data_IF_640524113641
#
_entry.id   IF_640524113641
#
_cell.length_a   1.000
_cell.length_b   1.000
_cell.length_c   1.000
_cell.angle_alpha   90.00
_cell.angle_beta   90.00
_cell.angle_gamma   90.00
#
_symmetry.space_group_name_H-M   'P 1'
#
loop_
_entity.id
_entity.type
_entity.pdbx_description
1 polymer ?
#
# COMPACT_ATOMS: atom_id res chain seq x y z
N UNK A 1 22.40 1.23 -7.56
CA UNK A 1 22.20 1.38 -6.05
C UNK A 1 20.37 1.61 -6.18
N UNK A 2 19.60 2.37 -7.00
CA UNK A 2 18.43 2.72 -7.18
C UNK A 2 17.17 1.30 -6.36
N UNK A 3 17.26 0.20 -7.22
CA UNK A 3 16.53 -0.83 -7.06
C UNK A 3 16.61 -1.46 -5.50
N UNK A 4 17.32 -1.56 -5.01
CA UNK A 4 17.16 -1.97 -3.45
C UNK A 4 16.26 -1.17 -2.82
N UNK A 5 16.46 0.52 -2.64
CA UNK A 5 15.32 1.38 -2.03
C UNK A 5 14.22 1.33 -2.77
N UNK A 6 14.27 1.09 -3.74
CA UNK A 6 12.96 1.07 -4.12
C UNK A 6 11.94 -0.02 -3.83
N UNK A 7 12.38 -1.70 -3.76
CA UNK A 7 12.14 -2.45 -3.35
C UNK A 7 11.87 -3.14 -1.93
N UNK A 8 12.35 -2.16 -1.09
CA UNK A 8 12.79 -1.63 0.35
C UNK A 8 11.29 -0.73 0.87
N UNK A 9 11.00 0.18 0.05
CA UNK A 9 9.95 1.11 -0.09
C UNK A 9 8.60 0.20 -0.38
N UNK A 10 8.92 -0.87 -1.14
CA UNK A 10 7.18 -1.59 -1.70
C UNK A 10 7.32 -2.71 -0.89
N UNK A 11 7.67 -3.36 -0.11
CA UNK A 11 7.84 -3.98 1.04
C UNK A 11 7.40 -3.37 2.43
N UNK A 12 7.74 -2.55 2.70
CA UNK A 12 7.50 -1.25 3.39
C UNK A 12 5.75 -1.14 3.83
N UNK A 13 5.40 -0.22 2.53
CA UNK A 13 3.51 -0.12 1.87
C UNK A 13 2.95 -1.37 2.01
N UNK A 14 3.16 -2.53 1.47
CA UNK A 14 2.52 -3.77 1.79
C UNK A 14 2.29 -4.32 3.19
N UNK A 15 3.47 -4.64 4.22
CA UNK A 15 3.64 -4.56 5.19
C UNK A 15 2.20 -3.60 6.05
N UNK A 16 1.79 -2.60 5.98
CA UNK A 16 1.50 -1.44 6.16
C UNK A 16 -0.27 -1.83 5.83
N UNK A 17 -0.28 -1.54 4.60
CA UNK A 17 -1.58 -2.20 4.13
C UNK A 17 -2.39 -3.89 4.85
N UNK A 18 -1.52 -4.48 5.25
CA UNK A 18 -1.56 -5.84 5.64
C UNK A 18 -1.89 -5.33 7.09
N UNK A 19 -1.37 -4.98 7.87
CA UNK A 19 -1.22 -4.49 9.30
C UNK A 19 -2.70 -3.93 9.20
N UNK A 20 -2.99 -2.74 8.63
CA UNK A 20 -4.69 -2.23 8.86
C UNK A 20 -5.93 -3.33 8.35
N UNK A 21 -5.41 -4.05 7.52
CA UNK A 21 -6.70 -4.95 6.85
C UNK A 21 -6.54 -5.93 8.12
N UNK A 22 -5.96 -6.04 9.03
CA UNK A 22 -5.93 -7.28 9.95
C UNK A 22 -6.50 -6.12 11.59
N UNK A 23 -6.11 -5.45 11.37
CA UNK A 23 -6.54 -4.05 12.17
C UNK A 23 -7.75 -3.70 12.25
N UNK A 24 -8.53 -3.68 11.30
CA UNK A 24 -9.67 -3.10 11.12
C UNK A 24 -11.07 -4.38 11.06
N UNK A 25 -10.25 -5.67 10.41
CA UNK A 25 -10.79 -6.81 10.32
C UNK A 25 -11.22 -7.41 11.96
N UNK A 26 -10.51 -7.10 12.74
CA UNK A 26 -10.38 -8.02 14.69
C UNK A 26 -11.12 -6.68 14.92
N UNK A 27 -11.25 -5.32 14.34
CA UNK A 27 -12.48 -4.43 15.26
C UNK A 27 -13.96 -5.09 14.88
N UNK A 28 -13.99 -5.06 13.38
CA UNK A 28 -15.42 -5.86 12.71
C UNK A 28 -15.78 -7.03 13.37
N UNK A 29 -14.82 -7.96 13.42
CA UNK A 29 -14.98 -9.34 14.31
C UNK A 29 -15.65 -8.64 15.99
N UNK A 30 -14.91 -8.28 16.24
CA UNK A 30 -15.35 -7.50 17.66
C UNK A 30 -16.93 -7.10 17.85
N UNK A 31 -17.07 -6.07 16.79
CA UNK A 31 -18.15 -5.25 16.63
C UNK A 31 -19.42 -7.10 16.31
N UNK A 32 -19.24 -7.61 15.38
CA UNK A 32 -20.24 -9.14 15.26
C UNK A 32 -20.41 -9.82 16.25
N UNK A 33 -19.13 -9.91 17.18
CA UNK A 33 -19.51 -10.53 18.77
C UNK A 33 -20.32 -9.42 19.46
N UNK A 34 -20.93 -7.83 19.34
CA UNK A 34 -21.96 -7.33 20.00
C UNK A 34 -20.65 -6.23 20.87
N UNK A 35 -19.87 -5.61 20.52
CA UNK A 35 -19.48 -4.92 20.88
C UNK A 35 -18.97 -3.67 20.47
N UNK A 36 -19.37 -2.65 21.19
CA UNK A 36 -19.52 -1.09 20.48
C UNK A 36 -18.24 -1.05 19.82
N UNK A 37 -18.27 -0.27 18.37
CA UNK A 37 -17.32 -0.17 17.76
C UNK A 37 -16.43 0.73 18.85
N UNK A 38 -16.30 2.09 19.03
CA UNK A 38 -15.45 2.60 19.92
C UNK A 38 -14.82 1.67 21.47
N UNK A 39 -15.55 0.89 21.84
CA UNK A 39 -14.61 -0.47 22.61
C UNK A 39 -14.18 -1.11 22.17
N UNK A 40 -14.58 -1.62 20.97
CA UNK A 40 -13.92 -2.52 20.08
C UNK A 40 -12.13 -1.91 19.52
N UNK A 41 -12.23 -0.77 19.16
CA UNK A 41 -11.05 0.22 18.48
C UNK A 41 -10.61 0.36 19.79
N UNK A 42 -10.73 0.76 21.03
CA UNK A 42 -10.06 0.93 22.21
C UNK A 42 -9.13 -0.44 22.95
N UNK A 43 -9.71 -1.37 22.67
CA UNK A 43 -9.38 -2.57 23.20
C UNK A 43 -8.03 -3.15 22.14
N UNK A 44 -8.08 -3.21 21.28
CA UNK A 44 -7.05 -3.64 19.79
C UNK A 44 -6.37 -2.43 20.13
N UNK A 45 -6.31 -0.89 20.01
CA UNK A 45 -5.52 0.14 20.46
C UNK A 45 -4.57 -0.35 21.64
N UNK A 46 -5.57 -0.50 22.88
CA UNK A 46 -4.01 -1.24 24.15
C UNK A 46 -3.44 -2.11 23.79
N UNK A 47 -3.97 -2.88 23.38
CA UNK A 47 -3.15 -4.15 22.97
C UNK A 47 -1.64 -3.74 22.53
N UNK A 48 -1.76 -2.92 20.97
CA UNK A 48 -0.85 -2.35 20.49
C UNK A 48 0.13 -1.40 21.21
N UNK A 49 -0.41 -0.44 22.05
CA UNK A 49 0.22 -0.11 23.08
C UNK A 49 0.79 -1.18 24.23
N UNK A 50 0.55 -2.14 24.72
CA UNK A 50 1.14 -3.09 25.47
C UNK A 50 2.45 -3.76 24.00
N UNK A 51 2.34 -3.93 23.29
CA UNK A 51 3.48 -4.09 22.38
C UNK A 51 4.35 -3.51 22.29
N UNK A 52 3.92 -1.85 22.30
CA UNK A 52 4.79 -1.07 21.71
C UNK A 52 4.94 0.42 23.19
N UNK A 53 5.19 -0.16 24.30
CA UNK A 53 5.15 0.68 25.88
C UNK A 53 5.74 2.16 24.82
N UNK A 54 6.91 2.25 24.74
CA UNK A 54 7.67 3.31 24.03
C UNK A 54 6.73 4.18 22.87
N UNK A 55 5.54 4.04 22.04
CA UNK A 55 4.34 4.67 21.45
C UNK A 55 3.84 5.33 21.85
N UNK A 56 3.79 6.40 21.56
CA UNK A 56 3.15 7.61 22.43
C UNK A 56 1.76 7.23 21.44
N UNK A 57 0.17 7.94 22.15
CA UNK A 57 -0.62 7.93 21.66
C UNK A 57 -1.18 9.00 20.35
N UNK A 58 -0.73 9.81 20.13
CA UNK A 58 -0.48 11.00 19.00
C UNK A 58 0.06 10.19 17.69
N UNK A 59 1.48 9.66 18.35
CA UNK A 59 2.26 8.57 16.69
C UNK A 59 1.54 7.96 16.69
N UNK A 60 0.81 6.73 17.41
CA UNK A 60 0.01 5.20 16.96
C UNK A 60 -1.51 5.81 15.95
N UNK A 61 -1.48 6.97 16.71
CA UNK A 61 -3.09 7.69 15.71
C UNK A 61 -2.70 8.15 14.15
N UNK A 62 -1.78 8.62 14.74
CA UNK A 62 -1.26 9.21 13.28
C UNK A 62 -0.50 7.89 12.03
N UNK A 63 -0.03 7.18 12.47
CA UNK A 63 0.75 5.61 11.94
C UNK A 63 -0.90 4.92 11.64
N UNK A 64 -1.68 4.81 12.27
CA UNK A 64 -3.37 3.83 11.81
C UNK A 64 -3.44 5.20 10.95
N UNK A 65 -3.92 6.06 10.65
CA UNK A 65 -4.32 6.89 9.81
C UNK A 65 -3.97 6.91 8.33
N UNK A 66 -2.21 7.23 8.38
CA UNK A 66 -1.68 7.13 7.26
C UNK A 66 -1.59 5.83 6.73
N UNK A 67 -1.84 4.61 7.99
CA UNK A 67 -2.07 3.17 6.79
C UNK A 67 -3.04 3.28 6.20
N UNK A 68 -4.09 3.52 6.93
CA UNK A 68 -5.73 3.54 5.83
C UNK A 68 -5.56 4.31 4.81
N UNK A 69 -5.43 5.84 4.63
CA UNK A 69 -4.85 6.45 3.32
C UNK A 69 -4.62 5.52 2.93
N UNK A 70 -3.15 4.54 3.08
CA UNK A 70 -2.09 4.06 1.85
C UNK A 70 -3.08 2.46 1.35
N UNK A 71 -3.59 2.02 2.46
CA UNK A 71 -4.55 1.08 2.28
C UNK A 71 -5.61 1.18 1.34
N UNK A 72 -6.44 2.62 1.35
CA UNK A 72 -7.85 3.26 0.81
C UNK A 72 -6.89 3.25 -0.32
N UNK A 73 -5.76 3.76 -0.70
CA UNK A 73 -5.01 4.25 -2.33
C UNK A 73 -5.23 3.07 -3.04
N UNK A 74 -4.25 2.26 -2.51
CA UNK A 74 -3.97 0.55 -3.27
C UNK A 74 -5.13 -0.29 -2.96
N UNK A 75 -5.94 -0.50 -2.05
CA UNK A 75 -7.16 -0.90 -2.32
C UNK A 75 -7.85 -0.81 -3.68
N UNK A 76 -8.49 1.03 -3.87
CA UNK A 76 -9.08 1.30 -4.93
C UNK A 76 -8.65 1.18 -6.34
N UNK A 77 -7.24 0.69 -6.22
CA UNK A 77 -6.53 0.70 -7.30
C UNK A 77 -6.14 -1.22 -8.10
N UNK A 78 -6.83 -2.08 -6.69
CA UNK A 78 -6.69 -3.40 -6.95
C UNK A 78 -5.24 -3.58 -6.86
N UNK A 79 -5.32 -4.11 -5.38
CA UNK A 79 -3.35 -4.32 -4.62
C UNK A 79 -3.19 -5.81 -5.93
N UNK A 80 -3.62 -6.38 -6.63
CA UNK A 80 -2.86 -7.19 -8.12
C UNK A 80 -2.20 -5.68 -9.05
N UNK A 81 -2.75 -4.82 -9.07
CA UNK A 81 -1.71 -3.79 -9.88
C UNK A 81 -0.43 -3.55 -9.39
N UNK A 82 -0.55 -3.69 -8.23
CA UNK A 82 0.61 -3.15 -7.18
C UNK A 82 1.43 -4.52 -7.53
N UNK A 83 1.47 -5.76 -7.85
CA UNK A 83 2.25 -6.85 -8.15
C UNK A 83 2.51 -6.68 -9.44
N UNK A 84 1.63 -6.56 -9.95
CA UNK A 84 2.03 -6.23 -11.99
C UNK A 84 2.52 -5.23 -11.82
N UNK A 85 2.44 -3.94 -11.17
CA UNK A 85 3.56 -2.67 -11.67
C UNK A 85 4.72 -3.15 -10.89
N UNK A 86 4.93 -4.21 -10.25
CA UNK A 86 6.16 -4.02 -9.37
C UNK A 86 7.19 -4.96 -10.44
N UNK A 87 6.22 -6.21 -10.62
CA UNK A 87 6.97 -7.08 -12.06
C UNK A 87 6.81 -6.53 -13.20
N UNK A 88 6.63 -5.34 -13.90
CA UNK A 88 6.99 -4.73 -14.29
C UNK A 88 7.53 -3.67 -14.98
N UNK A 89 7.63 -2.75 -13.13
CA UNK A 89 9.01 -2.01 -13.27
C UNK A 89 10.02 -2.67 -13.26
N UNK A 90 10.34 -3.84 -13.06
CA UNK A 90 11.16 -4.57 -12.88
C UNK A 90 11.88 -5.16 -14.37
N UNK A 91 10.58 -5.20 -15.04
CA UNK A 91 10.52 -5.60 -16.73
C UNK A 91 10.81 -4.58 -17.44
N UNK A 92 10.21 -2.76 -16.86
CA UNK A 92 10.32 -1.92 -17.48
C UNK A 92 11.82 -1.19 -17.21
N UNK A 93 12.31 -1.60 -16.79
CA UNK A 93 13.91 -1.30 -16.12
C UNK A 93 14.53 -1.24 -16.77
N UNK A 94 14.23 -2.27 -18.37
CA UNK A 94 14.96 -2.88 -19.23
C UNK A 94 14.88 -2.10 -20.35
N UNK A 95 13.64 -1.37 -20.63
CA UNK A 95 13.72 -0.37 -21.91
C UNK A 95 14.63 0.87 -21.85
N UNK A 96 15.53 0.77 -22.68
CA UNK A 96 16.43 2.40 -22.83
C UNK A 96 15.48 3.20 -23.20
N UNK A 97 16.14 4.85 -22.96
CA UNK A 97 15.44 6.06 -23.56
C UNK A 97 15.50 6.00 -24.91
N UNK A 98 16.30 5.25 -26.09
CA UNK A 98 16.26 5.45 -27.40
C UNK A 98 15.19 4.57 -27.79
N UNK A 99 14.44 2.97 -27.05
CA UNK A 99 13.90 1.86 -27.20
C UNK A 99 12.12 2.60 -26.84
N UNK A 100 12.29 3.63 -26.35
CA UNK A 100 11.08 4.21 -25.68
C UNK A 100 10.33 5.57 -26.77
N UNK A 101 11.91 5.63 -27.36
CA UNK A 101 11.27 7.14 -28.37
C UNK A 101 11.03 5.87 -29.73
N UNK A 102 11.94 5.37 -30.20
CA UNK A 102 11.67 4.57 -31.02
C UNK A 102 9.62 3.62 -31.28
N UNK A 103 9.24 3.66 -30.00
CA UNK A 103 7.71 3.32 -29.89
C UNK A 103 6.95 4.40 -29.83
N UNK A 104 7.38 5.64 -29.29
CA UNK A 104 6.57 6.59 -29.62
C UNK A 104 6.09 6.98 -30.97
N UNK A 105 7.68 7.37 -31.88
CA UNK A 105 7.53 7.38 -32.99
C UNK A 105 6.56 6.68 -33.86
N UNK A 106 6.55 5.17 -34.24
CA UNK A 106 6.26 4.46 -34.62
C UNK A 106 4.70 4.48 -34.72
N UNK A 107 4.12 4.51 -33.02
CA UNK A 107 2.43 4.76 -32.94
C UNK A 107 2.43 6.07 -33.31
N UNK A 108 2.40 7.77 -33.28
CA UNK A 108 2.48 8.47 -34.13
C UNK A 108 2.47 7.94 -35.74
N UNK A 109 3.31 7.45 -35.91
CA UNK A 109 3.29 7.16 -37.67
C UNK A 109 2.39 6.50 -37.98
N UNK A 110 2.06 5.53 -36.95
CA UNK A 110 0.39 4.66 -37.57
C UNK A 110 -0.70 5.06 -37.55
N UNK A 111 -0.58 6.08 -36.46
CA UNK A 111 -1.73 7.24 -36.54
C UNK A 111 -2.07 8.18 -37.22
N UNK A 112 -0.72 8.71 -37.97
CA UNK A 112 -0.95 9.41 -38.65
C UNK A 112 -1.02 8.87 -40.41
N UNK A 113 -1.01 7.96 -40.33
CA UNK A 113 -1.45 6.89 -41.30
C UNK A 113 -2.88 6.16 -41.90
N UNK A 114 -4.09 7.14 -40.74
CA UNK A 114 -5.45 6.89 -40.87
C UNK A 114 -5.95 8.50 -40.77
#
# INVERSE_FOLDING_TARGET
>A
MFKKTNKLSQEAILYWCYFIEKYDKRIDNLVAGGVKKKTATSMIYQEIKQLLPEITDVNLCQKILRARKLFKLFNTLELKKINQVSYSADANSNLDYQQIQNVIDYVNSVISSI
#
